data_IF_617532741550
#
_entry.id   IF_617532741550
#
_cell.length_a   1.000
_cell.length_b   1.000
_cell.length_c   1.000
_cell.angle_alpha   90.00
_cell.angle_beta   90.00
_cell.angle_gamma   90.00
#
_symmetry.space_group_name_H-M   'P 1'
#
loop_
_entity.id
_entity.type
_entity.pdbx_description
1 polymer ?
#
# COMPACT_ATOMS: atom_id res chain seq x y z
N UNK A 1 -10.06 20.98 1.39
CA UNK A 1 -8.93 20.72 1.82
C UNK A 1 -8.26 20.01 2.63
N UNK A 2 -7.23 18.95 2.07
CA UNK A 2 -6.83 17.58 3.34
C UNK A 2 -5.72 18.14 3.98
N UNK A 3 -5.48 18.73 5.33
CA UNK A 3 -4.63 19.15 6.10
C UNK A 3 -3.70 18.60 6.38
N UNK A 4 -2.43 18.29 6.03
CA UNK A 4 -1.05 17.58 6.82
C UNK A 4 -0.93 15.80 6.35
N UNK A 5 0.17 15.00 6.85
CA UNK A 5 1.02 14.04 6.34
C UNK A 5 0.43 12.81 7.27
N UNK A 6 -0.31 12.20 7.06
CA UNK A 6 -0.24 10.50 7.72
C UNK A 6 0.74 10.29 8.86
N UNK A 7 0.92 10.52 10.00
CA UNK A 7 1.97 10.43 10.82
C UNK A 7 2.22 9.45 11.29
N UNK A 8 3.40 8.04 11.21
CA UNK A 8 3.50 7.23 11.96
C UNK A 8 3.52 7.21 13.37
N UNK A 9 2.35 6.17 14.10
CA UNK A 9 2.36 6.02 15.19
C UNK A 9 3.00 5.34 16.18
N UNK A 10 3.60 4.13 15.62
CA UNK A 10 4.67 3.26 16.05
C UNK A 10 6.38 3.09 15.48
N UNK A 11 6.90 4.79 15.32
CA UNK A 11 8.13 4.91 14.97
C UNK A 11 9.22 4.39 15.87
N UNK A 12 8.86 4.13 17.20
CA UNK A 12 9.43 3.14 18.36
C UNK A 12 9.94 1.88 17.91
N UNK A 13 9.32 1.07 16.65
CA UNK A 13 9.35 -0.38 16.34
C UNK A 13 10.21 -0.22 14.88
N UNK A 14 10.23 1.18 14.52
CA UNK A 14 10.89 1.16 12.66
C UNK A 14 11.69 -0.10 12.58
N UNK A 15 13.06 0.21 13.19
CA UNK A 15 14.67 -0.57 12.99
C UNK A 15 14.39 -2.08 13.05
N UNK A 16 13.25 -2.39 13.83
CA UNK A 16 12.64 -4.25 13.98
C UNK A 16 11.96 -4.30 12.52
N UNK A 17 11.12 -3.43 12.52
CA UNK A 17 10.37 -3.64 11.06
C UNK A 17 11.28 -3.46 9.57
N UNK A 18 12.34 -2.47 9.58
CA UNK A 18 13.24 -2.46 8.67
C UNK A 18 14.00 -3.76 8.70
N UNK A 19 14.74 -4.41 9.69
CA UNK A 19 15.33 -5.56 9.83
C UNK A 19 14.61 -6.65 9.34
N UNK A 20 12.89 -6.55 9.80
CA UNK A 20 12.05 -7.77 9.31
C UNK A 20 11.91 -8.19 7.82
N UNK A 21 11.77 -6.75 7.22
CA UNK A 21 11.27 -6.42 5.77
C UNK A 21 12.88 -6.53 5.07
N UNK A 22 14.52 -6.62 5.52
CA UNK A 22 15.37 -7.32 5.41
C UNK A 22 15.30 -8.29 4.81
N UNK A 23 15.12 -9.40 5.51
CA UNK A 23 14.81 -11.00 6.26
C UNK A 23 13.90 -11.18 4.81
N UNK A 24 12.47 -10.29 5.10
CA UNK A 24 11.36 -11.03 4.11
C UNK A 24 12.30 -10.64 2.53
N UNK A 25 13.19 -9.65 1.94
CA UNK A 25 13.83 -9.30 0.60
C UNK A 25 14.37 -10.51 0.42
N UNK A 26 15.19 -10.75 1.36
CA UNK A 26 16.46 -11.65 1.25
C UNK A 26 15.44 -13.17 0.61
N UNK A 27 14.78 -13.38 1.57
CA UNK A 27 14.21 -15.37 1.09
C UNK A 27 13.24 -14.58 -0.36
N UNK A 28 13.14 -13.16 -1.00
CA UNK A 28 12.39 -13.52 -1.81
C UNK A 28 10.68 -13.23 -1.53
N UNK A 29 10.24 -13.10 -0.21
CA UNK A 29 8.65 -13.38 0.46
C UNK A 29 8.47 -11.84 -0.15
N UNK A 30 9.22 -10.48 -0.01
CA UNK A 30 8.83 -9.21 0.07
C UNK A 30 10.05 -8.83 -0.93
N UNK A 31 8.95 -7.64 -1.66
CA UNK A 31 9.49 -6.69 -2.82
C UNK A 31 8.94 -5.03 -2.80
N UNK A 32 9.56 -3.98 -3.31
CA UNK A 32 8.93 -2.92 -2.76
C UNK A 32 9.57 -1.89 -4.76
N UNK A 33 8.19 -1.79 -4.91
CA UNK A 33 8.39 -0.83 -6.28
C UNK A 33 7.65 0.43 -6.37
N UNK A 34 8.53 1.24 -7.01
CA UNK A 34 8.20 2.56 -7.13
C UNK A 34 7.03 2.44 -8.61
N UNK A 35 6.29 2.79 -8.73
CA UNK A 35 5.05 2.59 -9.82
C UNK A 35 4.76 3.81 -10.64
N UNK A 36 5.65 3.68 -11.88
CA UNK A 36 5.86 4.86 -12.79
C UNK A 36 4.87 4.57 -14.14
N UNK A 37 4.73 3.86 -14.33
CA UNK A 37 3.82 3.42 -15.96
C UNK A 37 2.62 1.80 -15.36
N UNK A 38 1.81 2.00 -16.25
CA UNK A 38 0.63 1.34 -16.08
C UNK A 38 1.34 -0.11 -16.12
N UNK A 39 1.83 -0.86 -16.84
CA UNK A 39 2.11 -2.44 -16.62
C UNK A 39 2.90 -2.62 -14.99
N UNK A 40 3.65 -1.51 -14.63
CA UNK A 40 4.44 -1.83 -12.54
C UNK A 40 2.58 -2.22 -11.92
N UNK A 41 1.39 -1.83 -12.29
CA UNK A 41 0.48 -2.38 -11.44
C UNK A 41 0.01 -3.91 -11.75
N UNK A 42 0.51 -4.49 -12.83
CA UNK A 42 0.34 -6.27 -13.45
C UNK A 42 1.01 -6.81 -12.13
N UNK A 43 1.75 -6.07 -11.07
CA UNK A 43 1.96 -7.25 -9.91
C UNK A 43 0.93 -7.44 -8.74
N UNK A 44 -0.44 -6.31 -9.18
CA UNK A 44 -1.48 -6.76 -8.18
C UNK A 44 -2.25 -8.02 -8.58
N UNK A 45 -1.65 -8.61 -9.65
CA UNK A 45 -2.17 -9.99 -10.29
C UNK A 45 -1.71 -10.83 -9.88
N UNK A 46 -0.60 -10.74 -8.98
CA UNK A 46 -0.35 -12.78 -8.38
C UNK A 46 -1.10 -12.62 -6.78
N UNK A 47 -2.11 -13.43 -6.76
CA UNK A 47 -2.85 -13.80 -5.59
C UNK A 47 -2.45 -14.32 -4.40
N UNK A 48 -0.63 -14.90 -4.49
CA UNK A 48 0.03 -15.37 -3.82
C UNK A 48 0.46 -14.29 -2.95
N UNK A 49 0.47 -12.93 -2.79
CA UNK A 49 0.78 -12.09 -2.49
C UNK A 49 -0.38 -11.05 -1.83
N UNK A 50 0.05 -9.97 -0.44
CA UNK A 50 -0.46 -9.07 -0.23
C UNK A 50 0.04 -7.73 -0.50
N UNK A 51 -0.56 -6.85 -1.13
CA UNK A 51 -0.14 -5.57 -1.65
C UNK A 51 -0.19 -4.30 -0.60
N UNK A 52 0.54 -3.59 -0.24
CA UNK A 52 0.29 -2.73 0.88
C UNK A 52 0.98 -1.65 -0.37
N UNK A 53 0.22 0.28 0.09
CA UNK A 53 0.77 0.94 -0.53
C UNK A 53 1.10 2.23 0.36
N UNK A 54 2.34 3.36 0.01
CA UNK A 54 1.62 4.75 0.05
C UNK A 54 1.95 5.52 -1.12
N UNK A 55 1.38 6.52 -0.92
CA UNK A 55 1.86 7.96 -1.42
C UNK A 55 2.07 8.78 -0.98
N UNK A 56 3.49 9.53 -1.69
CA UNK A 56 3.91 10.67 -0.73
C UNK A 56 3.45 11.64 -1.06
N UNK A 57 3.55 12.70 -0.78
CA UNK A 57 3.97 14.46 -1.60
C UNK A 57 4.66 14.82 -2.68
N UNK A 58 5.23 14.24 -3.42
CA UNK A 58 6.06 13.80 -4.54
C UNK A 58 5.09 13.58 -5.30
N UNK A 59 4.44 12.97 -4.87
CA UNK A 59 3.62 12.16 -5.99
C UNK A 59 3.55 11.06 -6.60
N UNK A 60 4.55 10.06 -5.71
CA UNK A 60 5.23 8.48 -5.84
C UNK A 60 4.36 7.95 -5.32
N UNK A 61 3.61 6.87 -6.03
CA UNK A 61 2.57 5.53 -5.49
C UNK A 61 4.08 4.35 -5.08
N UNK A 62 4.36 3.91 -4.29
CA UNK A 62 5.02 3.10 -3.73
C UNK A 62 4.24 1.72 -3.59
N UNK A 63 4.46 0.33 -3.86
CA UNK A 63 4.15 -0.86 -3.42
C UNK A 63 4.66 -1.11 -2.88
N UNK A 64 4.81 -2.04 -1.56
CA UNK A 64 5.07 -3.11 -1.51
C UNK A 64 4.41 -4.84 -1.44
N UNK A 65 4.82 -5.79 -2.10
CA UNK A 65 4.13 -6.85 -2.61
C UNK A 65 4.96 -7.84 -1.27
N UNK A 66 4.03 -8.47 -0.38
CA UNK A 66 4.52 -9.58 0.55
C UNK A 66 3.60 -11.20 0.65
N UNK A 67 4.33 -12.10 0.27
CA UNK A 67 4.15 -13.67 0.43
C UNK A 67 3.12 -13.91 1.40
N UNK A 68 1.92 -14.33 1.10
CA UNK A 68 0.42 -14.53 2.12
C UNK A 68 1.14 -15.17 3.20
N UNK A 69 2.15 -16.53 2.85
CA UNK A 69 2.73 -17.64 3.60
C UNK A 69 3.54 -16.88 4.80
N UNK A 70 3.67 -15.67 4.93
CA UNK A 70 4.95 -15.08 6.25
C UNK A 70 3.40 -13.91 6.67
N UNK A 71 4.30 -13.74 7.69
CA UNK A 71 3.56 -12.19 8.22
C UNK A 71 3.69 -10.98 7.79
N UNK A 72 2.50 -10.42 7.61
CA UNK A 72 1.87 -9.39 6.42
C UNK A 72 3.05 -7.97 7.52
N UNK A 73 3.47 -7.97 8.89
CA UNK A 73 4.38 -7.46 9.62
C UNK A 73 5.76 -7.27 9.23
N UNK A 74 6.12 -8.41 8.49
CA UNK A 74 7.37 -8.20 7.93
C UNK A 74 7.59 -7.66 6.81
N UNK A 75 6.64 -6.07 6.44
CA UNK A 75 6.64 -5.42 5.47
C UNK A 75 5.29 -4.42 5.81
N UNK A 76 6.19 -3.47 6.82
CA UNK A 76 5.35 -2.23 7.16
C UNK A 76 5.00 -0.94 6.26
N UNK A 77 4.69 -0.59 6.37
CA UNK A 77 3.88 0.74 5.54
C UNK A 77 5.03 2.03 5.70
N UNK A 78 5.57 1.84 7.18
CA UNK A 78 7.15 2.90 7.18
C UNK A 78 8.02 2.47 6.60
N UNK A 79 8.40 1.33 6.07
CA UNK A 79 9.66 0.47 5.45
C UNK A 79 9.32 1.05 3.97
N UNK A 80 8.33 1.13 3.44
CA UNK A 80 7.87 1.77 2.06
C UNK A 80 7.87 3.31 1.95
N UNK A 81 8.00 3.95 3.03
CA UNK A 81 8.37 5.40 2.92
C UNK A 81 10.06 5.86 3.43
N UNK A 82 10.64 4.81 4.29
CA UNK A 82 11.71 5.06 4.63
C UNK A 82 12.93 4.86 3.33
N UNK A 83 12.37 3.82 2.26
CA UNK A 83 13.17 4.04 1.33
C UNK A 83 13.03 5.41 0.42
N UNK A 84 12.06 6.44 0.56
CA UNK A 84 12.29 7.98 -0.11
C UNK A 84 12.35 8.85 0.98
N UNK A 85 13.35 8.61 1.89
CA UNK A 85 14.01 9.49 2.75
C UNK A 85 13.13 10.25 3.70
N UNK A 86 11.97 9.98 4.30
CA UNK A 86 11.17 10.50 5.50
C UNK A 86 10.38 10.92 4.22
N UNK A 87 9.76 10.07 3.32
CA UNK A 87 8.60 10.95 2.25
C UNK A 87 7.54 11.41 3.17
N UNK A 88 6.86 12.33 3.06
CA UNK A 88 5.65 12.60 4.24
C UNK A 88 4.30 11.78 3.07
N UNK A 89 4.19 10.85 4.29
CA UNK A 89 2.82 10.04 3.25
C UNK A 89 1.77 10.92 3.21
N UNK A 90 1.05 10.84 2.00
CA UNK A 90 0.05 11.56 2.49
C UNK A 90 -1.62 10.41 2.44
N UNK A 91 -1.33 9.30 1.69
CA UNK A 91 -2.10 8.02 1.72
C UNK A 91 -1.31 6.58 1.99
N UNK A 92 -1.97 5.87 3.05
CA UNK A 92 -1.68 4.39 3.05
C UNK A 92 -2.44 3.55 3.11
N UNK A 93 -2.04 1.88 2.84
CA UNK A 93 -3.43 1.15 3.11
C UNK A 93 -2.98 -0.27 2.18
N UNK A 94 -4.05 -0.57 1.34
CA UNK A 94 -3.73 -2.21 0.76
C UNK A 94 -4.52 -1.52 -0.59
N UNK A 95 -3.60 -2.46 -1.77
CA UNK A 95 -4.39 -2.16 -3.23
C UNK A 95 -4.81 -4.01 -3.57
N UNK A 96 -5.53 -3.88 -4.09
CA UNK A 96 -5.91 -5.12 -4.81
C UNK A 96 -6.20 -4.57 -6.07
N UNK A 97 -6.34 -6.08 -7.21
CA UNK A 97 -6.72 -5.57 -8.69
C UNK A 97 -7.69 -6.52 -9.12
N UNK A 98 -8.97 -6.48 -10.09
CA UNK A 98 -9.56 -7.43 -10.07
C UNK A 98 -9.92 -6.66 -12.15
N UNK A 99 -8.92 -7.37 -13.09
CA UNK A 99 -9.49 -7.00 -14.32
C UNK A 99 -9.04 -5.24 -14.15
N UNK A 100 -9.69 -4.23 -14.65
CA UNK A 100 -9.59 -3.25 -14.91
C UNK A 100 -9.73 -1.98 -13.75
N UNK A 101 -10.51 -2.81 -12.68
CA UNK A 101 -10.49 -2.13 -11.52
C UNK A 101 -9.10 -2.53 -10.56
N UNK A 102 -8.85 -1.34 -9.97
CA UNK A 102 -8.13 -1.42 -8.60
C UNK A 102 -8.80 -0.56 -7.15
N UNK A 103 -8.96 -1.69 -6.20
CA UNK A 103 -9.53 -1.95 -4.99
C UNK A 103 -8.44 -1.09 -4.18
N UNK A 104 -9.00 0.04 -3.51
CA UNK A 104 -7.99 0.75 -2.23
C UNK A 104 -8.91 0.68 -1.23
N UNK A 105 -8.20 -0.06 -0.11
CA UNK A 105 -8.36 -0.14 1.55
C UNK A 105 -7.74 0.75 2.07
N UNK A 106 -8.18 1.48 3.02
CA UNK A 106 -8.15 2.26 3.47
C UNK A 106 -7.12 1.93 5.28
N UNK A 107 -6.54 0.13 5.20
CA UNK A 107 -6.10 0.32 6.33
C UNK A 107 -4.25 -0.04 6.63
N UNK A 108 -4.14 0.56 7.68
CA UNK A 108 -2.95 0.51 8.18
C UNK A 108 -2.40 0.76 9.62
N UNK A 109 -1.87 -0.20 10.25
CA UNK A 109 -1.87 -0.35 11.26
C UNK A 109 -1.01 0.44 11.81
N UNK A 110 -0.23 1.70 11.02
CA UNK A 110 1.01 2.71 11.57
C UNK A 110 -0.06 4.21 11.31
N UNK A 111 -0.38 4.34 10.11
CA UNK A 111 -0.83 5.48 9.60
C UNK A 111 -2.17 5.63 10.09
N UNK A 112 -3.51 4.86 10.47
CA UNK A 112 -4.97 4.32 10.66
C UNK A 112 -5.60 5.63 9.61
N UNK A 113 -5.50 5.46 8.10
CA UNK A 113 -6.07 6.43 7.09
C UNK A 113 -7.24 6.77 7.05
N UNK A 114 -7.63 8.01 7.06
CA UNK A 114 -9.61 7.44 6.71
C UNK A 114 -9.56 7.38 5.37
N UNK A 115 -10.78 7.02 5.22
CA UNK A 115 -11.31 6.94 3.81
C UNK A 115 -10.92 8.00 2.80
N UNK A 116 -11.21 8.95 2.73
CA UNK A 116 -10.90 9.64 1.88
C UNK A 116 -9.35 10.36 1.74
N UNK A 117 -8.17 10.05 2.55
CA UNK A 117 -7.08 9.96 2.11
C UNK A 117 -6.71 8.88 1.20
N UNK A 118 -7.28 8.29 0.87
CA UNK A 118 -7.65 7.22 -0.63
C UNK A 118 -7.79 7.67 -1.64
N UNK A 119 -8.21 9.58 -1.95
CA UNK A 119 -8.28 9.86 -2.84
C UNK A 119 -7.54 10.44 -3.43
N UNK A 120 -6.27 10.82 -3.03
CA UNK A 120 -4.86 11.53 -4.21
C UNK A 120 -4.80 9.90 -4.71
N UNK A 121 -4.30 9.10 -3.92
CA UNK A 121 -3.92 7.78 -5.08
C UNK A 121 -5.25 7.19 -5.90
N UNK A 122 -6.42 7.46 -5.83
CA UNK A 122 -7.40 7.12 -6.46
C UNK A 122 -7.09 7.94 -7.98
N UNK A 123 -7.23 9.30 -7.69
CA UNK A 123 -7.25 10.09 -8.92
C UNK A 123 -5.68 10.23 -9.56
N UNK A 124 -4.98 9.69 -8.88
CA UNK A 124 -3.29 9.50 -9.82
C UNK A 124 -3.58 8.20 -10.51
N UNK A 125 -3.92 6.85 -10.34
CA UNK A 125 -4.12 5.70 -10.87
C UNK A 125 -5.33 5.74 -11.62
N UNK A 126 -6.40 6.72 -11.63
CA UNK A 126 -7.21 6.94 -12.50
C UNK A 126 -6.95 7.74 -13.56
N UNK A 127 -6.08 8.89 -13.47
CA UNK A 127 -5.61 10.26 -14.76
C UNK A 127 -4.17 9.44 -15.34
N UNK A 128 -3.41 8.80 -14.44
CA UNK A 128 -2.11 8.49 -15.36
C UNK A 128 -2.36 7.10 -16.06
N UNK A 129 -2.68 5.86 -15.23
CA UNK A 129 -2.99 5.39 -15.78
C UNK A 129 -4.19 4.52 -16.34
N UNK A 130 -4.99 5.49 -16.50
CA UNK A 130 -6.74 4.73 -17.28
C UNK A 130 -7.51 2.92 -16.22
N UNK A 131 -6.82 2.80 -15.59
CA UNK A 131 -7.68 2.03 -14.20
C UNK A 131 -8.78 2.74 -13.73
N UNK A 132 -10.02 1.73 -13.49
CA UNK A 132 -10.96 2.26 -12.44
C UNK A 132 -10.50 2.20 -11.15
N UNK A 133 -11.16 2.75 -10.02
CA UNK A 133 -10.45 2.95 -9.00
C UNK A 133 -11.68 2.94 -7.89
N UNK A 134 -11.74 1.84 -7.06
CA UNK A 134 -12.92 1.77 -5.93
C UNK A 134 -12.18 1.72 -4.47
N UNK A 135 -12.93 2.41 -3.70
CA UNK A 135 -12.64 2.56 -2.76
C UNK A 135 -13.26 2.14 -1.44
N UNK A 136 -12.87 0.61 -0.78
CA UNK A 136 -13.39 -0.04 0.42
C UNK A 136 -12.90 0.51 1.70
N UNK A 137 -13.83 0.64 2.48
CA UNK A 137 -13.81 1.50 3.92
C UNK A 137 -13.20 -0.20 4.72
N UNK A 138 -11.90 -0.22 5.04
CA UNK A 138 -11.35 -1.37 6.76
C UNK A 138 -12.58 -1.81 7.20
N UNK A 139 -12.37 -3.19 7.78
CA UNK A 139 -13.38 -3.97 8.48
C UNK A 139 -15.16 -3.40 8.39
N UNK A 140 -15.43 -3.34 6.84
CA UNK A 140 -17.04 -3.28 6.49
C UNK A 140 -16.87 -4.81 5.57
N UNK A 141 -18.25 -5.45 5.24
CA UNK A 141 -18.74 -6.21 4.96
C UNK A 141 -18.03 -6.14 3.24
N UNK A 142 -17.78 -5.32 2.87
CA UNK A 142 -17.20 -5.45 1.49
C UNK A 142 -15.92 -5.54 1.35
N UNK A 143 -14.92 -5.16 2.70
CA UNK A 143 -13.59 -5.57 2.56
C UNK A 143 -13.53 -7.08 3.11
N UNK A 144 -14.73 -7.61 3.72
CA UNK A 144 -14.70 -8.99 4.19
C UNK A 144 -14.29 -9.93 2.58
N UNK A 145 -15.62 -9.50 1.30
CA UNK A 145 -15.87 -9.77 0.38
C UNK A 145 -14.58 -9.93 -0.66
N UNK A 146 -13.94 -8.89 -0.29
CA UNK A 146 -12.55 -8.58 -1.28
C UNK A 146 -11.72 -9.95 -1.08
N UNK A 147 -11.24 -10.44 0.32
CA UNK A 147 -10.75 -11.33 0.86
C UNK A 147 -11.27 -12.68 -0.21
N UNK A 148 -12.06 -12.85 -0.60
CA UNK A 148 -12.44 -14.05 -1.49
C UNK A 148 -12.43 -14.12 -3.04
N UNK A 149 -11.44 -12.99 -3.40
CA UNK A 149 -11.49 -12.76 -4.63
C UNK A 149 -9.62 -12.10 -4.79
N UNK A 150 -9.38 -12.12 -3.42
CA UNK A 150 -7.52 -12.47 -3.64
C UNK A 150 -6.78 -12.92 -3.17
#
# INVERSE_FOLDING_TARGET
MFEGYLRNTKLNLFDMEENLAGWARRYGDASVQTITEARDLDILLDTTKSYKFIFNVEGQLIIGSISKKVNSKMLSHPVLASREQESRVISAGYMYRYRNTVYLVNHSGHYKPSVGRLLPVSGFIRNKFGFNTEIVQAETFKHGILKFFR
#
